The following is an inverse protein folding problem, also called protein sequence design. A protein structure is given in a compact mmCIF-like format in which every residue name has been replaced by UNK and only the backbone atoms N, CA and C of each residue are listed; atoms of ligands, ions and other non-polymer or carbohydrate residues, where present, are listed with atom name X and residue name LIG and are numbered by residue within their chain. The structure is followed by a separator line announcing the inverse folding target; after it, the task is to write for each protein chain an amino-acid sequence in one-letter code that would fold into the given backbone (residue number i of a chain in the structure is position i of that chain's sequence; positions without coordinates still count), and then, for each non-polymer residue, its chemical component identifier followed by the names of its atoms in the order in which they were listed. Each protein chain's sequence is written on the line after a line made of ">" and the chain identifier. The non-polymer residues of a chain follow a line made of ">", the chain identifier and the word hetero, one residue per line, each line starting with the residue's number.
data_IF_455581072022
#
_entry.id   IF_455581072022
#
_cell.length_a   1.000
_cell.length_b   1.000
_cell.length_c   1.000
_cell.angle_alpha   90.00
_cell.angle_beta   90.00
_cell.angle_gamma   90.00
#
_symmetry.space_group_name_H-M   'P 1'
#
loop_
_entity.id
_entity.type
_entity.pdbx_description
1 polymer ?
#
# COMPACT_ATOMS: atom_id res chain seq x y z
N UNK A 1 14.14 -11.79 -8.18
CA UNK A 1 14.73 -11.44 -9.38
C UNK A 1 15.96 -12.38 -9.59
N UNK A 2 15.68 -13.27 -10.41
CA UNK A 2 16.79 -14.18 -11.11
C UNK A 2 18.04 -13.74 -12.14
N UNK A 3 17.48 -12.42 -12.36
CA UNK A 3 18.58 -11.77 -13.62
C UNK A 3 17.67 -12.62 -14.71
N UNK A 4 16.83 -13.05 -14.83
CA UNK A 4 16.23 -13.66 -16.32
C UNK A 4 14.67 -12.69 -16.77
N UNK A 5 14.67 -12.01 -15.25
CA UNK A 5 13.09 -11.55 -15.88
C UNK A 5 13.24 -10.35 -16.62
N UNK A 6 12.57 -10.47 -17.76
CA UNK A 6 13.16 -9.30 -18.67
C UNK A 6 11.84 -7.51 -18.55
N UNK A 7 10.78 -8.28 -17.60
CA UNK A 7 9.65 -7.41 -17.60
C UNK A 7 9.51 -7.22 -15.23
N UNK A 8 9.68 -5.78 -14.83
CA UNK A 8 10.03 -6.10 -13.37
C UNK A 8 9.09 -5.17 -12.71
N UNK A 9 8.52 -4.81 -11.51
CA UNK A 9 7.90 -3.73 -10.94
C UNK A 9 8.60 -3.45 -9.83
N UNK A 10 8.82 -2.40 -9.51
CA UNK A 10 9.14 -1.54 -8.33
C UNK A 10 8.33 -1.80 -7.18
N UNK A 11 7.04 -2.33 -7.06
CA UNK A 11 6.07 -2.19 -6.42
C UNK A 11 5.39 -0.75 -6.14
N UNK A 12 5.06 -0.15 -5.14
CA UNK A 12 4.54 0.99 -4.91
C UNK A 12 5.07 1.38 -3.79
N UNK A 13 5.07 2.92 -3.73
CA UNK A 13 5.81 3.93 -2.50
C UNK A 13 5.83 3.38 -1.18
N UNK A 14 4.69 2.82 -1.13
CA UNK A 14 4.18 2.09 0.35
C UNK A 14 4.95 0.79 0.74
N UNK A 15 4.18 0.16 -1.02
CA UNK A 15 5.44 -1.43 -0.06
C UNK A 15 6.60 -1.28 -0.02
N UNK A 16 7.28 0.08 -0.85
CA UNK A 16 8.98 0.36 -0.30
C UNK A 16 9.27 0.85 1.17
N UNK A 17 8.09 1.95 1.35
CA UNK A 17 8.16 2.30 2.64
C UNK A 17 8.12 1.17 4.01
N UNK A 18 7.03 0.22 3.75
CA UNK A 18 6.69 -1.34 4.82
C UNK A 18 7.88 -2.26 4.69
N UNK A 19 8.40 -2.31 3.62
CA UNK A 19 9.28 -3.62 3.29
C UNK A 19 10.46 -3.38 4.01
N UNK A 20 11.13 -2.55 4.14
CA UNK A 20 12.26 -2.79 5.35
C UNK A 20 11.75 -2.40 6.78
N UNK A 21 10.97 -1.70 7.04
CA UNK A 21 10.42 -1.42 8.97
C UNK A 21 9.92 -3.41 8.98
N UNK A 22 9.12 -3.83 8.08
CA UNK A 22 8.61 -5.36 8.54
C UNK A 22 9.62 -6.20 8.18
N UNK A 23 10.40 -6.24 7.14
CA UNK A 23 11.81 -7.19 7.28
C UNK A 23 12.36 -6.68 8.90
N UNK A 24 13.09 -5.88 9.40
CA UNK A 24 13.39 -5.65 10.37
C UNK A 24 13.17 -6.15 11.73
N UNK A 25 11.37 -5.84 11.87
CA UNK A 25 11.04 -6.46 12.89
C UNK A 25 10.63 -8.28 12.63
N UNK A 26 10.53 -8.50 11.52
CA UNK A 26 10.35 -9.84 12.04
C UNK A 26 11.30 -10.94 11.66
N UNK A 27 12.57 -10.33 11.37
CA UNK A 27 13.84 -10.92 11.57
C UNK A 27 14.44 -11.27 13.15
N UNK A 28 13.76 -9.87 13.64
CA UNK A 28 14.42 -9.32 15.34
C UNK A 28 13.39 -10.20 16.53
N UNK A 29 12.20 -10.38 15.82
CA UNK A 29 10.81 -10.78 17.05
C UNK A 29 10.25 -11.38 16.47
N UNK A 30 9.86 -11.77 15.20
CA UNK A 30 8.87 -12.55 14.46
C UNK A 30 7.71 -11.62 14.19
N UNK A 31 6.81 -11.81 13.04
CA UNK A 31 5.67 -11.03 13.03
C UNK A 31 4.28 -12.27 12.67
N UNK A 32 3.42 -12.07 13.43
CA UNK A 32 2.42 -13.08 13.27
C UNK A 32 1.08 -12.31 13.18
N UNK A 33 0.56 -11.18 12.69
CA UNK A 33 -0.18 -10.81 12.39
C UNK A 33 0.59 -9.24 12.32
N UNK A 34 -0.28 -8.48 11.19
CA UNK A 34 -0.18 -6.97 11.13
C UNK A 34 -1.62 -6.19 10.71
N UNK A 35 -1.62 -5.06 10.56
CA UNK A 35 -2.08 -4.27 10.31
C UNK A 35 -1.30 -3.12 9.68
N UNK A 36 -1.56 -2.17 8.66
CA UNK A 36 -0.87 -1.12 8.31
C UNK A 36 -2.23 0.45 8.14
N UNK A 37 -2.05 1.38 8.45
CA UNK A 37 -2.79 2.22 7.31
C UNK A 37 -1.47 3.31 7.72
N UNK A 38 -1.57 3.34 5.81
CA UNK A 38 -0.73 4.41 5.29
C UNK A 38 -1.85 5.99 5.42
N UNK A 39 -1.25 7.14 5.78
CA UNK A 39 -2.00 8.06 5.79
C UNK A 39 -0.88 9.01 4.14
N UNK A 40 -1.70 8.84 3.51
CA UNK A 40 -1.14 9.34 2.24
C UNK A 40 -1.68 10.58 1.62
N UNK A 41 -0.45 11.18 1.34
CA UNK A 41 -0.64 12.80 0.37
C UNK A 41 -1.55 12.38 -0.81
N UNK A 42 -2.65 13.56 -1.02
CA UNK A 42 -3.55 12.89 -2.49
C UNK A 42 -2.53 12.86 -3.30
N UNK A 43 -2.77 12.78 -4.33
CA UNK A 43 -1.89 12.45 -5.62
C UNK A 43 -2.77 12.72 -7.28
N UNK A 44 -1.76 12.87 -7.98
CA UNK A 44 -2.50 13.32 -9.63
C UNK A 44 -3.49 12.57 -9.83
N UNK A 45 -3.81 11.03 -9.35
CA UNK A 45 -5.22 11.03 -9.61
C UNK A 45 -6.08 11.66 -9.14
N UNK A 46 -6.21 11.86 -7.74
CA UNK A 46 -7.44 12.30 -7.19
C UNK A 46 -8.18 14.19 -7.90
N UNK A 47 -8.97 14.19 -7.69
CA UNK A 47 -10.31 15.25 -8.28
C UNK A 47 -9.95 17.01 -7.03
N UNK A 48 -9.90 17.91 -7.53
CA UNK A 48 -9.57 18.55 -6.32
C UNK A 48 -10.88 19.61 -5.93
N UNK A 49 -11.93 19.26 -6.98
CA UNK A 49 -13.65 19.90 -6.50
C UNK A 49 -14.00 17.93 -6.59
N UNK A 50 -15.37 18.20 -5.49
CA UNK A 50 -16.41 17.07 -5.78
C UNK A 50 -16.72 17.07 -7.34
N UNK A 51 -16.65 15.58 -8.00
CA UNK A 51 -16.99 14.74 -8.79
C UNK A 51 -16.83 13.55 -9.72
N UNK A 52 -17.73 13.01 -10.33
CA UNK A 52 -17.67 12.01 -10.86
C UNK A 52 -15.92 10.57 -11.33
N UNK A 53 -15.79 10.08 -10.15
CA UNK A 53 -14.36 9.30 -10.19
C UNK A 53 -14.90 7.31 -10.15
N UNK A 54 -15.15 7.10 -11.47
CA UNK A 54 -15.81 5.47 -11.19
C UNK A 54 -16.14 5.37 -9.94
N UNK A 55 -16.23 3.98 -9.85
CA UNK A 55 -17.18 3.55 -8.84
C UNK A 55 -16.89 3.73 -7.17
N UNK A 56 -16.11 4.34 -7.11
CA UNK A 56 -15.49 4.51 -5.49
C UNK A 56 -16.11 5.97 -5.32
N UNK A 57 -17.15 6.21 -4.47
CA UNK A 57 -17.75 7.71 -4.61
C UNK A 57 -16.90 8.12 -3.02
N UNK A 58 -15.89 7.12 -2.52
CA UNK A 58 -15.29 8.47 -1.76
C UNK A 58 -14.71 8.90 -2.34
N UNK A 59 -13.84 8.32 -3.48
CA UNK A 59 -12.56 9.37 -4.41
C UNK A 59 -13.06 9.86 -5.34
N UNK A 60 -14.95 10.40 -5.11
CA UNK A 60 -14.90 11.50 -5.61
C UNK A 60 -15.57 12.87 -5.55
N UNK A 61 -14.60 12.68 -4.12
CA UNK A 61 -14.47 14.22 -3.14
C UNK A 61 -13.64 14.94 -3.39
N UNK A 62 -13.44 16.41 -3.32
CA UNK A 62 -12.16 17.24 -3.39
C UNK A 62 -10.92 16.88 -2.73
N UNK A 63 -10.07 16.31 -3.01
CA UNK A 63 -9.04 15.84 -2.19
C UNK A 63 -8.50 16.64 -1.23
N UNK A 64 -7.74 17.99 -1.51
CA UNK A 64 -7.33 19.00 -0.33
C UNK A 64 -8.57 19.38 0.83
N UNK A 65 -9.35 18.54 0.92
CA UNK A 65 -10.63 19.15 2.14
C UNK A 65 -11.15 18.36 2.76
N UNK A 66 -10.63 16.93 2.44
CA UNK A 66 -11.02 15.99 2.93
C UNK A 66 -10.07 14.61 3.58
N UNK A 67 -10.29 13.67 4.41
CA UNK A 67 -9.94 12.48 4.42
C UNK A 67 -10.38 11.59 3.61
N UNK A 68 -9.94 10.85 2.75
CA UNK A 68 -10.30 10.14 2.00
C UNK A 68 -10.22 8.64 2.06
N UNK A 69 -10.74 7.76 2.79
CA UNK A 69 -10.63 6.30 3.28
C UNK A 69 -10.32 5.78 1.38
N UNK A 70 -9.21 4.25 1.48
CA UNK A 70 -9.13 4.24 0.38
C UNK A 70 -8.43 2.90 0.87
N UNK A 71 -8.94 1.56 -0.23
CA UNK A 71 -8.31 0.39 0.13
C UNK A 71 -6.31 0.47 -0.86
N UNK A 72 -5.59 -0.45 -0.43
CA UNK A 72 -4.26 -0.38 -0.66
C UNK A 72 -3.94 -1.53 -0.67
N UNK A 73 -3.03 -2.62 -1.61
CA UNK A 73 -2.81 -3.87 -2.05
C UNK A 73 -1.32 -3.47 -1.12
N UNK A 74 -0.75 -2.37 -0.65
CA UNK A 74 0.60 -2.51 -0.19
C UNK A 74 1.26 -3.57 0.95
N UNK A 75 -0.30 -3.99 2.00
CA UNK A 75 0.39 -4.68 2.98
C UNK A 75 0.32 -5.90 2.01
N UNK A 76 -0.39 -6.42 1.87
CA UNK A 76 -0.68 -7.59 0.45
C UNK A 76 0.54 -8.35 -0.16
N UNK A 77 0.93 -6.94 -0.98
CA UNK A 77 2.17 -7.04 -1.80
C UNK A 77 3.61 -7.39 -0.61
N UNK A 78 3.54 -7.36 0.20
CA UNK A 78 4.99 -7.76 1.09
C UNK A 78 4.97 -9.10 1.16
N UNK A 79 3.47 -9.89 0.74
CA UNK A 79 4.17 -11.45 0.97
C UNK A 79 4.49 -11.78 -0.49
N UNK A 80 4.69 -10.52 -1.40
CA UNK A 80 5.17 -11.24 -2.56
C UNK A 80 6.97 -11.00 -2.25
N UNK A 81 7.50 -10.10 -1.24
CA UNK A 81 8.54 -9.81 -1.09
C UNK A 81 9.49 -10.01 0.21
N UNK A 82 8.41 -10.73 0.92
CA UNK A 82 9.21 -11.32 1.86
C UNK A 82 7.75 -12.65 2.53
N UNK A 83 8.46 -13.60 1.60
CA UNK A 83 7.06 -14.94 1.84
C UNK A 83 7.08 -14.81 2.75
N UNK A 84 7.45 -14.97 4.03
CA UNK A 84 7.53 -15.60 5.17
C UNK A 84 6.25 -14.98 6.39
N UNK A 85 6.09 -13.59 5.76
CA UNK A 85 5.55 -13.17 5.99
C UNK A 85 3.83 -12.78 5.02
N UNK A 86 3.61 -13.59 4.16
CA UNK A 86 2.75 -14.22 2.86
C UNK A 86 0.98 -14.55 3.83
N UNK A 87 0.09 -13.31 3.45
CA UNK A 87 -0.66 -13.83 4.39
C UNK A 87 -0.99 -13.16 6.11
N UNK A 88 -0.03 -12.71 6.30
CA UNK A 88 0.07 -11.87 7.98
C UNK A 88 -0.38 -10.44 7.81
N UNK A 89 0.07 -9.80 6.81
CA UNK A 89 -0.47 -8.18 6.73
C UNK A 89 -1.60 -7.62 6.30
N UNK A 90 -2.66 -7.29 6.43
CA UNK A 90 -3.32 -6.31 5.97
C UNK A 90 -2.72 -4.98 6.32
N UNK A 91 -3.90 -4.04 5.07
CA UNK A 91 -3.71 -2.41 5.42
C UNK A 91 -4.96 -1.73 4.37
N UNK A 92 -4.95 -0.19 4.73
CA UNK A 92 -5.54 0.70 4.37
C UNK A 92 -5.14 1.95 3.81
N UNK A 93 -5.53 2.63 3.33
CA UNK A 93 -4.82 4.54 3.07
C UNK A 93 -6.03 5.32 3.53
#
# INVERSE_FOLDING_TARGET
>A
LDGNDTIVSVASCTTNCLAPMAKALHDSFGIEVGTMTTIHAYTGTQSLVDGPRGKDLRASRAAAENIIPHTTGAAKAIGLVIPELSGKLKGHA
#
